data_IF_339184115462
#
_entry.id   IF_339184115462
#
_cell.length_a   1.000
_cell.length_b   1.000
_cell.length_c   1.000
_cell.angle_alpha   90.00
_cell.angle_beta   90.00
_cell.angle_gamma   90.00
#
_symmetry.space_group_name_H-M   'P 1'
#
loop_
_entity.id
_entity.type
_entity.pdbx_description
1 polymer ?
#
# COMPACT_ATOMS: atom_id res chain seq x y z
N UNK A 1 -19.31 9.92 -29.09
CA UNK A 1 -17.91 10.08 -29.08
C UNK A 1 -16.80 9.52 -27.66
N UNK A 2 -16.75 8.05 -28.01
CA UNK A 2 -16.36 7.28 -26.41
C UNK A 2 -15.18 7.81 -26.05
N UNK A 3 -15.07 7.86 -24.88
CA UNK A 3 -13.82 8.00 -24.13
C UNK A 3 -14.01 7.44 -22.56
N UNK A 4 -14.11 6.53 -22.55
CA UNK A 4 -14.10 5.70 -21.62
C UNK A 4 -12.85 5.24 -20.77
N UNK A 5 -12.50 6.15 -19.83
CA UNK A 5 -11.11 5.74 -19.21
C UNK A 5 -11.14 4.59 -18.77
N UNK A 6 -10.46 3.68 -19.33
CA UNK A 6 -9.54 2.27 -18.53
C UNK A 6 -8.52 2.46 -18.10
N UNK A 7 -8.67 2.79 -16.32
CA UNK A 7 -7.44 2.96 -15.65
C UNK A 7 -7.07 1.40 -16.10
N UNK A 8 -6.21 0.93 -17.10
CA UNK A 8 -5.25 0.07 -16.81
C UNK A 8 -4.15 0.13 -15.51
N UNK A 9 -3.86 -0.50 -14.71
CA UNK A 9 -2.96 -0.98 -13.90
C UNK A 9 -2.20 -2.53 -14.81
N UNK A 10 -1.41 -1.65 -15.69
CA UNK A 10 -0.50 -2.43 -16.08
C UNK A 10 0.42 -3.28 -14.69
N UNK A 11 0.01 -4.47 -14.52
CA UNK A 11 1.01 -5.06 -13.68
C UNK A 11 1.83 -5.66 -14.85
N UNK A 12 3.24 -5.80 -14.42
CA UNK A 12 4.55 -5.98 -15.29
C UNK A 12 5.06 -7.38 -14.99
N UNK A 13 4.42 -8.03 -15.67
CA UNK A 13 4.98 -9.18 -15.41
C UNK A 13 6.83 -9.15 -15.87
N UNK A 14 7.28 -9.42 -14.66
CA UNK A 14 8.53 -9.39 -14.86
C UNK A 14 8.85 -11.09 -15.78
N UNK A 15 8.99 -11.02 -17.05
CA UNK A 15 9.50 -12.14 -17.52
C UNK A 15 11.22 -11.94 -17.49
N UNK A 16 11.22 -13.19 -16.99
CA UNK A 16 13.02 -13.79 -16.51
C UNK A 16 13.91 -13.33 -17.48
N UNK A 17 15.24 -12.53 -17.69
CA UNK A 17 16.07 -12.66 -17.69
C UNK A 17 17.41 -12.70 -16.69
N UNK A 18 17.27 -13.53 -15.89
CA UNK A 18 18.26 -14.11 -15.17
C UNK A 18 19.51 -14.65 -14.91
N UNK A 19 20.29 -13.88 -16.64
CA UNK A 19 21.42 -13.97 -16.73
C UNK A 19 22.51 -13.20 -16.45
N UNK A 20 21.94 -11.89 -15.97
CA UNK A 20 23.38 -11.01 -16.23
C UNK A 20 23.30 -10.34 -15.08
N UNK A 21 23.65 -10.82 -14.20
CA UNK A 21 23.85 -9.96 -12.68
C UNK A 21 25.35 -9.03 -12.76
N UNK A 22 25.87 -7.81 -13.13
CA UNK A 22 27.09 -7.70 -12.98
C UNK A 22 27.66 -7.67 -11.69
N UNK A 23 29.03 -8.43 -12.12
CA UNK A 23 30.12 -8.65 -10.71
C UNK A 23 30.50 -7.75 -9.65
N UNK A 24 30.00 -8.53 -8.49
CA UNK A 24 30.87 -7.41 -7.27
C UNK A 24 32.18 -6.79 -7.71
N UNK A 25 32.73 -7.39 -8.74
CA UNK A 25 34.20 -6.65 -8.95
C UNK A 25 33.77 -5.21 -10.23
N UNK A 26 32.73 -5.66 -10.65
CA UNK A 26 32.40 -4.34 -11.74
C UNK A 26 31.71 -3.75 -11.61
N UNK A 27 31.10 -3.85 -10.18
CA UNK A 27 29.95 -2.81 -9.44
C UNK A 27 31.33 -1.78 -8.54
N UNK A 28 32.58 -2.63 -7.91
CA UNK A 28 33.44 -2.21 -7.46
C UNK A 28 34.16 -0.60 -8.20
N UNK A 29 34.52 -1.48 -9.68
CA UNK A 29 35.13 -0.51 -10.76
C UNK A 29 34.63 0.64 -11.21
N UNK A 30 33.23 0.39 -11.01
CA UNK A 30 31.90 2.09 -11.75
C UNK A 30 32.21 2.24 -11.06
N UNK A 31 32.09 2.10 -9.56
CA UNK A 31 31.64 3.09 -8.13
C UNK A 31 33.21 4.15 -8.08
N UNK A 32 34.31 3.37 -8.39
CA UNK A 32 35.66 4.27 -8.22
C UNK A 32 36.29 5.49 -8.84
N UNK A 33 35.36 5.37 -9.70
CA UNK A 33 35.61 6.52 -11.18
C UNK A 33 34.90 7.60 -10.42
N UNK A 34 34.10 7.80 -9.50
CA UNK A 34 33.25 8.51 -9.26
C UNK A 34 33.43 9.19 -8.12
N UNK A 35 34.60 9.17 -7.78
CA UNK A 35 34.70 8.97 -6.20
C UNK A 35 36.68 10.32 -6.74
N UNK A 36 36.34 11.35 -7.89
CA UNK A 36 37.25 12.60 -7.52
C UNK A 36 36.31 13.73 -8.37
N UNK A 37 35.59 14.52 -7.53
CA UNK A 37 35.21 15.82 -7.59
C UNK A 37 33.63 15.61 -7.52
N UNK A 38 32.95 16.16 -6.85
CA UNK A 38 32.23 17.15 -6.35
C UNK A 38 31.68 17.48 -4.93
N UNK A 39 32.51 18.00 -4.74
CA UNK A 39 32.11 18.75 -3.25
C UNK A 39 30.97 19.23 -3.59
N UNK A 40 29.92 19.68 -2.50
CA UNK A 40 29.06 20.44 -2.34
C UNK A 40 27.65 20.19 -3.27
N UNK A 41 26.53 19.02 -3.09
CA UNK A 41 25.01 19.54 -3.21
C UNK A 41 24.77 18.72 -1.92
N UNK A 42 23.94 19.21 -0.84
CA UNK A 42 22.57 18.20 -0.12
C UNK A 42 21.91 18.03 -1.20
N UNK A 43 21.61 17.32 -2.07
CA UNK A 43 20.25 16.79 -3.07
C UNK A 43 20.22 15.17 -2.05
N UNK A 44 20.18 15.13 -0.75
CA UNK A 44 19.39 14.20 -0.27
C UNK A 44 18.13 13.84 -1.15
N UNK A 45 18.39 13.84 -2.37
CA UNK A 45 17.01 12.76 -3.24
C UNK A 45 16.71 11.60 -2.48
N UNK A 46 15.69 11.39 -1.81
CA UNK A 46 15.01 10.57 -1.15
C UNK A 46 15.22 9.45 -2.64
N UNK A 47 16.52 8.43 -2.29
CA UNK A 47 16.96 6.85 -3.16
C UNK A 47 15.33 6.35 -2.95
N UNK A 48 14.97 6.17 -3.81
CA UNK A 48 13.67 5.10 -3.24
C UNK A 48 14.90 3.80 -3.07
N UNK A 49 15.23 3.30 -2.23
CA UNK A 49 15.91 1.84 -2.02
C UNK A 49 14.91 1.31 -2.45
N UNK A 50 14.74 0.23 -2.90
CA UNK A 50 14.51 -1.08 -3.23
C UNK A 50 14.40 -1.44 -2.55
N UNK A 51 13.54 -1.58 -1.24
CA UNK A 51 13.99 -2.84 -0.36
C UNK A 51 14.40 -4.02 -0.66
N UNK A 52 15.06 -4.70 -0.15
CA UNK A 52 15.52 -6.05 -0.30
C UNK A 52 14.75 -7.22 0.23
N UNK A 53 15.12 -8.12 -0.36
CA UNK A 53 13.94 -9.35 -0.13
C UNK A 53 13.75 -9.54 1.17
N UNK A 54 14.78 -8.99 1.94
CA UNK A 54 14.73 -9.40 3.60
C UNK A 54 14.19 -7.49 4.54
N UNK A 55 14.03 -6.40 3.56
CA UNK A 55 13.35 -5.48 4.16
C UNK A 55 11.88 -5.87 4.78
N UNK A 56 11.78 -4.68 6.01
CA UNK A 56 10.59 -5.23 6.73
C UNK A 56 9.46 -3.95 5.99
N UNK A 57 8.75 -4.69 5.54
CA UNK A 57 7.90 -3.54 4.70
C UNK A 57 6.81 -2.95 5.49
N UNK A 58 6.60 -1.40 6.33
CA UNK A 58 6.05 -1.22 7.21
C UNK A 58 4.90 -0.69 7.09
N UNK A 59 3.75 -0.82 7.53
CA UNK A 59 2.44 -1.11 6.77
C UNK A 59 1.10 0.08 8.47
N UNK A 60 0.43 1.03 8.06
CA UNK A 60 -0.43 1.64 8.69
C UNK A 60 -1.71 1.35 8.45
N UNK A 61 -2.48 1.00 9.47
CA UNK A 61 -3.89 1.22 8.77
C UNK A 61 -4.77 2.19 9.62
N UNK A 62 -5.38 2.83 8.35
CA UNK A 62 -6.26 3.78 8.98
C UNK A 62 -7.80 3.41 8.42
N UNK A 63 -8.63 3.49 9.53
CA UNK A 63 -9.94 3.28 9.67
C UNK A 63 -9.49 1.54 10.45
N UNK A 64 -9.98 1.33 11.56
CA UNK A 64 -9.72 0.07 12.38
C UNK A 64 -11.17 -0.93 12.97
N UNK A 65 -11.79 -0.26 11.96
CA UNK A 65 -13.35 -1.11 12.11
C UNK A 65 -13.15 -2.43 11.01
N UNK A 66 -14.13 -3.13 11.17
CA UNK A 66 -14.07 -4.63 10.71
C UNK A 66 -12.99 -5.09 9.38
N UNK A 67 -13.49 -3.84 8.53
CA UNK A 67 -12.67 -4.30 7.08
C UNK A 67 -11.16 -3.98 7.53
N UNK A 68 -10.73 -2.68 8.43
CA UNK A 68 -9.49 -2.28 8.20
C UNK A 68 -8.32 -3.45 9.15
N UNK A 69 -9.66 -4.01 10.16
CA UNK A 69 -8.95 -5.38 10.82
C UNK A 69 -8.37 -6.76 9.61
N UNK A 70 -9.48 -6.90 9.43
CA UNK A 70 -9.32 -8.11 8.21
C UNK A 70 -8.83 -7.71 7.44
N UNK A 71 -8.26 -6.31 6.41
CA UNK A 71 -7.22 -6.21 5.50
C UNK A 71 -5.66 -6.35 6.59
N UNK A 72 -5.80 -5.53 8.05
CA UNK A 72 -4.57 -5.83 8.35
C UNK A 72 -3.95 -7.10 9.04
N UNK A 73 -5.41 -8.24 8.85
CA UNK A 73 -5.07 -9.49 9.09
C UNK A 73 -4.38 -9.96 7.76
N UNK A 74 -4.87 -9.75 7.05
CA UNK A 74 -4.72 -10.78 5.31
C UNK A 74 -3.30 -9.94 5.15
N UNK A 75 -2.85 -8.76 5.48
CA UNK A 75 -1.52 -8.49 5.53
C UNK A 75 -0.25 -9.09 6.31
N UNK A 76 -0.69 -9.20 7.63
CA UNK A 76 0.36 -10.10 8.29
C UNK A 76 0.57 -11.52 8.05
N UNK A 77 -0.92 -12.16 7.02
CA UNK A 77 -0.65 -13.55 7.31
C UNK A 77 -0.31 -13.49 5.74
N UNK A 78 0.25 -12.22 5.10
CA UNK A 78 0.72 -12.93 3.66
C UNK A 78 2.54 -13.29 3.64
N UNK A 79 2.72 -13.78 2.65
CA UNK A 79 4.05 -14.57 2.29
C UNK A 79 5.59 -13.50 2.47
N UNK A 80 4.55 -11.88 2.41
CA UNK A 80 5.65 -10.68 2.65
C UNK A 80 6.38 -10.73 3.60
N UNK A 81 7.55 -9.82 3.76
CA UNK A 81 7.82 -9.36 5.10
C UNK A 81 7.24 -7.99 6.06
N UNK A 82 5.95 -8.10 6.07
CA UNK A 82 5.27 -6.80 6.36
C UNK A 82 4.97 -6.86 8.28
N UNK A 83 4.84 -5.78 8.41
CA UNK A 83 4.86 -5.45 9.90
C UNK A 83 3.38 -4.26 9.71
N UNK A 84 2.82 -4.50 10.82
CA UNK A 84 1.63 -3.42 11.11
C UNK A 84 2.74 -2.78 12.41
N UNK A 85 2.71 -1.29 11.99
CA UNK A 85 3.23 -0.34 12.95
C UNK A 85 2.87 0.68 13.38
N UNK A 86 1.49 1.30 13.04
CA UNK A 86 0.43 2.15 13.39
C UNK A 86 -0.95 1.87 13.20
N UNK A 87 -1.44 2.24 13.90
CA UNK A 87 -3.32 2.18 14.09
C UNK A 87 -4.08 3.28 14.15
N UNK A 88 -4.84 3.58 13.20
CA UNK A 88 -5.43 4.96 13.17
C UNK A 88 -7.15 5.07 13.39
N UNK A 89 -7.97 5.57 13.80
CA UNK A 89 -9.34 5.99 13.51
C UNK A 89 -9.92 7.04 14.27
N UNK A 90 -11.08 7.30 13.92
CA UNK A 90 -11.81 8.77 14.86
C UNK A 90 -12.32 7.77 16.12
N UNK A 91 -12.65 6.96 16.90
CA UNK A 91 -13.18 6.42 17.83
C UNK A 91 -11.89 5.24 18.30
N UNK A 92 -11.73 5.49 19.57
CA UNK A 92 -10.55 4.59 20.46
C UNK A 92 -11.10 3.49 20.29
N UNK A 93 -12.22 2.93 20.49
CA UNK A 93 -12.72 1.43 20.87
C UNK A 93 -12.34 0.68 19.55
N UNK A 94 -12.54 1.12 18.10
CA UNK A 94 -12.23 0.60 17.24
C UNK A 94 -10.74 0.31 16.41
N UNK A 95 -9.62 1.51 17.30
CA UNK A 95 -8.52 1.34 17.74
C UNK A 95 -8.05 0.08 18.78
N UNK A 96 -8.44 0.27 19.58
CA UNK A 96 -8.29 -0.96 20.93
C UNK A 96 -9.02 -2.51 20.26
N UNK A 97 -9.87 -2.30 19.77
CA UNK A 97 -10.19 -3.80 19.01
C UNK A 97 -9.60 -4.25 18.10
N UNK A 98 -9.61 -3.66 17.08
CA UNK A 98 -8.30 -3.69 15.96
C UNK A 98 -7.21 -4.54 16.61
N UNK A 99 -6.13 -3.69 17.53
CA UNK A 99 -5.02 -4.10 18.03
C UNK A 99 -5.46 -5.55 18.72
N UNK A 100 -6.41 -5.53 19.58
CA UNK A 100 -6.70 -7.06 20.24
C UNK A 100 -7.03 -7.97 19.44
N UNK A 101 -7.81 -8.18 18.47
CA UNK A 101 -7.99 -8.52 17.34
C UNK A 101 -6.67 -9.18 16.48
N UNK A 102 -5.54 -8.49 16.45
CA UNK A 102 -4.94 -8.51 15.53
C UNK A 102 -3.88 -9.52 16.08
N UNK A 103 -3.74 -8.97 17.75
CA UNK A 103 -2.75 -9.82 18.98
C UNK A 103 -3.60 -11.47 19.33
N UNK A 104 -4.52 -11.17 18.94
CA UNK A 104 -5.01 -12.96 19.15
C UNK A 104 -4.83 -14.01 17.96
N UNK A 105 -5.20 -13.43 17.14
CA UNK A 105 -4.54 -14.18 15.75
C UNK A 105 -2.97 -14.63 15.69
N UNK A 106 -2.57 -13.51 15.98
CA UNK A 106 -0.58 -14.08 16.54
C UNK A 106 -0.88 -14.84 17.16
N UNK A 107 -1.16 -14.89 18.52
CA UNK A 107 -1.19 -16.10 19.74
C UNK A 107 -1.79 -17.13 19.35
N UNK A 108 -2.98 -17.19 18.66
CA UNK A 108 -3.49 -18.50 18.04
C UNK A 108 -2.52 -19.61 17.19
N UNK A 109 -1.47 -18.72 16.73
CA UNK A 109 -0.54 -20.04 15.82
C UNK A 109 -1.06 -19.94 14.21
N UNK A 110 -0.60 -19.58 14.12
CA UNK A 110 -0.30 -19.12 12.28
C UNK A 110 0.97 -18.80 11.70
N UNK A 111 1.98 -19.53 12.28
CA UNK A 111 3.52 -19.10 12.28
C UNK A 111 4.45 -18.18 12.79
N UNK A 112 5.35 -18.27 12.77
CA UNK A 112 6.03 -16.70 12.73
C UNK A 112 5.42 -15.49 12.75
N UNK A 113 4.28 -14.80 12.75
CA UNK A 113 4.11 -13.72 12.62
C UNK A 113 3.78 -12.46 14.05
N UNK A 114 4.16 -13.19 15.03
CA UNK A 114 4.46 -12.35 16.19
C UNK A 114 5.02 -11.35 16.19
N UNK A 115 6.52 -11.10 14.85
CA UNK A 115 7.13 -10.25 14.98
C UNK A 115 6.60 -8.89 14.22
N UNK A 116 5.45 -9.52 13.47
CA UNK A 116 4.67 -8.64 12.69
C UNK A 116 3.70 -7.66 13.17
N UNK A 117 3.30 -7.62 14.28
CA UNK A 117 2.83 -6.59 14.83
C UNK A 117 3.36 -6.02 15.92
N UNK A 118 3.82 -4.64 15.67
CA UNK A 118 4.48 -3.14 16.44
C UNK A 118 3.99 -2.49 16.24
N UNK A 119 3.00 -2.28 17.13
CA UNK A 119 2.12 -1.02 17.69
C UNK A 119 1.45 -0.97 19.63
N UNK A 120 2.95 -0.06 20.04
CA UNK A 120 2.62 0.40 20.99
C UNK A 120 1.79 1.13 21.54
N UNK A 121 1.39 1.88 22.70
CA UNK A 121 0.24 2.51 22.79
C UNK A 121 0.42 3.74 22.11
N UNK A 122 1.54 4.57 22.18
CA UNK A 122 1.70 5.58 21.43
C UNK A 122 1.91 5.85 19.91
N UNK A 123 1.56 4.50 19.07
CA UNK A 123 1.22 4.64 17.94
C UNK A 123 -0.17 3.81 17.80
N UNK A 124 -1.09 4.32 18.82
CA UNK A 124 -2.35 3.99 18.76
C UNK A 124 -3.24 5.53 18.55
N UNK A 125 -3.25 5.47 17.20
CA UNK A 125 -3.67 7.20 17.35
C UNK A 125 -5.31 7.56 17.06
N UNK A 126 -5.86 7.86 17.83
CA UNK A 126 -7.58 8.48 18.07
C UNK A 126 -7.85 9.27 17.36
N UNK A 127 -9.11 10.46 16.97
CA UNK A 127 -9.42 11.34 16.72
C UNK A 127 -9.57 11.67 14.52
N UNK A 128 -10.43 12.45 14.37
CA UNK A 128 -10.06 12.79 12.97
C UNK A 128 -8.63 13.66 12.51
N UNK A 129 -7.76 13.97 13.28
CA UNK A 129 -6.13 14.01 12.38
C UNK A 129 -5.47 12.53 13.12
N UNK A 130 -5.97 11.26 13.43
CA UNK A 130 -4.59 10.06 13.68
C UNK A 130 -4.22 9.79 12.73
N UNK A 131 -4.97 9.79 11.78
CA UNK A 131 -4.24 9.60 9.96
C UNK A 131 -3.57 9.83 9.60
N UNK A 132 -3.21 11.44 10.28
CA UNK A 132 -1.83 11.81 9.40
C UNK A 132 -0.97 11.47 10.04
N UNK A 133 -1.33 11.27 11.58
CA UNK A 133 0.41 10.33 12.58
C UNK A 133 0.91 9.40 11.89
N UNK A 134 0.15 8.31 11.77
CA UNK A 134 -0.31 6.78 11.47
C UNK A 134 0.47 7.04 10.22
N UNK A 135 0.26 7.64 8.95
CA UNK A 135 0.70 7.61 8.09
C UNK A 135 2.33 7.85 7.95
N UNK A 136 2.64 8.69 8.73
CA UNK A 136 3.93 9.18 8.77
C UNK A 136 5.18 8.34 9.21
N UNK A 137 4.81 7.17 9.59
CA UNK A 137 5.33 6.22 10.38
C UNK A 137 5.60 4.91 9.49
N UNK A 138 4.92 5.05 8.14
CA UNK A 138 4.34 3.59 7.54
C UNK A 138 5.22 4.10 6.06
N UNK A 139 5.08 3.06 5.38
CA UNK A 139 6.06 2.92 3.90
C UNK A 139 4.68 2.86 2.97
N UNK A 140 3.82 1.62 3.19
CA UNK A 140 2.97 1.05 2.91
C UNK A 140 1.38 1.64 4.26
N UNK A 141 0.03 2.47 3.80
CA UNK A 141 -1.14 2.76 3.77
C UNK A 141 -2.21 1.83 3.49
N UNK A 142 -2.93 1.73 4.75
CA UNK A 142 -3.98 0.72 4.41
C UNK A 142 -5.30 1.99 4.26
N UNK A 143 -6.11 2.07 3.77
CA UNK A 143 -7.17 3.23 4.22
C UNK A 143 -8.44 2.67 4.14
N UNK A 144 -8.99 2.15 5.12
CA UNK A 144 -10.10 1.53 5.50
C UNK A 144 -11.59 2.15 6.10
N UNK A 145 -11.34 3.69 6.05
CA UNK A 145 -12.22 4.68 6.62
C UNK A 145 -13.50 4.41 5.82
N UNK A 146 -14.54 5.23 6.33
CA UNK A 146 -15.75 5.82 5.40
C UNK A 146 -15.40 6.30 4.10
N UNK A 147 -15.79 6.08 3.02
CA UNK A 147 -15.43 6.69 1.46
C UNK A 147 -15.42 8.42 1.71
N UNK A 148 -16.18 8.88 2.46
CA UNK A 148 -16.42 10.43 2.54
C UNK A 148 -14.94 10.85 2.82
N UNK A 149 -13.99 9.82 3.63
CA UNK A 149 -12.94 10.58 4.11
C UNK A 149 -11.83 9.84 3.37
N UNK A 150 -12.08 9.26 2.46
CA UNK A 150 -10.73 8.80 1.57
C UNK A 150 -10.02 9.33 0.99
N UNK A 151 -11.11 10.55 0.17
CA UNK A 151 -10.08 11.50 -0.83
C UNK A 151 -9.33 12.44 -0.01
N UNK A 152 -9.54 12.67 1.21
CA UNK A 152 -8.61 13.59 2.42
C UNK A 152 -7.54 12.37 2.54
N UNK A 153 -7.50 11.21 2.96
CA UNK A 153 -6.90 10.40 3.44
C UNK A 153 -5.51 9.91 2.71
N UNK A 154 -6.27 9.85 1.19
CA UNK A 154 -5.43 8.99 0.31
C UNK A 154 -4.20 10.41 -0.08
N UNK A 155 -5.17 11.14 -0.26
CA UNK A 155 -3.78 12.90 -0.76
C UNK A 155 -3.08 13.03 0.35
N UNK A 156 -3.02 12.84 1.68
CA UNK A 156 -2.15 12.92 2.46
C UNK A 156 -1.51 11.51 2.72
N UNK A 157 -2.07 11.07 1.95
CA UNK A 157 -1.04 9.22 1.89
C UNK A 157 0.49 9.93 0.91
N UNK A 158 -0.24 10.19 -0.54
CA UNK A 158 0.85 10.53 -1.81
C UNK A 158 1.31 11.71 -1.44
N UNK A 159 0.81 12.78 -0.61
CA UNK A 159 1.58 13.92 -0.27
C UNK A 159 3.29 13.80 0.23
N UNK A 160 2.96 12.38 1.42
CA UNK A 160 3.70 12.27 2.15
C UNK A 160 4.37 10.65 1.72
N UNK A 161 4.67 10.61 0.35
CA UNK A 161 4.90 9.75 -0.35
C UNK A 161 5.07 8.21 -0.09
N UNK A 162 3.92 7.92 0.26
CA UNK A 162 3.47 6.33 1.04
C UNK A 162 2.74 5.63 -0.48
N UNK A 163 2.89 4.35 -0.18
CA UNK A 163 2.53 3.68 -1.09
C UNK A 163 1.16 3.46 -0.77
N UNK A 164 -0.21 3.10 -1.26
CA UNK A 164 -1.77 2.98 -0.97
C UNK A 164 -2.09 1.56 -1.13
N UNK A 165 -2.86 1.22 -0.25
CA UNK A 165 -4.09 0.37 -0.38
C UNK A 165 -5.16 0.79 -0.12
N UNK A 166 -6.66 0.79 -0.74
CA UNK A 166 -7.84 1.53 -0.18
C UNK A 166 -8.76 0.77 -0.54
N UNK A 167 -9.68 1.05 0.55
CA UNK A 167 -11.20 -0.06 0.04
C UNK A 167 -11.97 0.70 -0.94
N UNK A 168 -12.79 0.24 -1.43
CA UNK A 168 -13.95 0.56 -2.68
C UNK A 168 -14.84 1.32 -1.59
N UNK A 169 -16.20 2.02 -1.91
CA UNK A 169 -15.79 2.79 -2.93
C UNK A 169 -14.59 4.49 -2.42
N UNK A 170 -13.89 4.84 -4.11
CA UNK A 170 -13.04 5.23 -3.47
C UNK A 170 -12.75 6.64 -2.91
N UNK A 171 -14.57 7.52 -3.17
CA UNK A 171 -15.63 8.33 -2.90
C UNK A 171 -16.81 8.59 -2.74
N UNK A 172 -17.62 8.97 -2.30
CA UNK A 172 -19.07 9.41 -2.03
C UNK A 172 -20.22 10.64 -3.42
N UNK A 173 -19.14 11.28 -3.97
CA UNK A 173 -19.56 12.53 -4.31
C UNK A 173 -18.41 12.77 -5.66
N UNK A 174 -18.59 13.92 -6.80
CA UNK A 174 -18.34 13.93 -7.49
C UNK A 174 -17.10 14.83 -7.61
N UNK A 175 -16.97 15.32 -6.47
CA UNK A 175 -15.38 16.78 -6.05
C UNK A 175 -14.90 15.77 -5.20
N UNK A 176 -15.18 14.73 -4.78
CA UNK A 176 -14.50 13.43 -3.74
C UNK A 176 -13.65 12.36 -4.97
N UNK A 177 -14.29 12.16 -6.14
CA UNK A 177 -13.92 11.46 -7.31
C UNK A 177 -12.79 12.39 -8.09
N UNK A 178 -13.07 14.15 -8.20
CA UNK A 178 -12.21 14.72 -8.83
C UNK A 178 -10.85 14.97 -7.85
N UNK A 179 -11.31 14.73 -6.87
CA UNK A 179 -9.33 14.85 -5.49
C UNK A 179 -9.18 13.33 -6.46
N UNK A 180 -9.27 12.60 -6.11
CA UNK A 180 -8.75 10.81 -5.87
C UNK A 180 -8.02 10.88 -7.21
N UNK A 181 -9.07 11.32 -8.85
CA UNK A 181 -8.31 11.00 -9.58
C UNK A 181 -7.13 11.88 -10.01
N UNK A 182 -6.95 13.40 -9.47
CA UNK A 182 -5.91 14.39 -9.27
C UNK A 182 -4.93 13.46 -8.33
N UNK A 183 -4.75 13.30 -7.08
CA UNK A 183 -3.90 11.99 -6.67
C UNK A 183 -3.48 11.59 -7.17
N UNK A 184 -4.35 10.75 -8.09
CA UNK A 184 -3.96 9.43 -8.59
C UNK A 184 -2.33 9.60 -9.78
N UNK A 185 -2.89 10.56 -10.36
CA UNK A 185 -1.88 11.85 -11.59
C UNK A 185 -0.54 11.36 -11.07
N UNK A 186 -1.06 12.26 -9.55
CA UNK A 186 0.92 12.97 -8.85
C UNK A 186 1.29 11.31 -8.03
N UNK A 187 0.64 10.19 -7.77
CA UNK A 187 1.16 8.98 -7.56
C UNK A 187 1.56 8.37 -8.23
N UNK A 188 1.42 8.58 -9.81
CA UNK A 188 2.09 8.08 -10.81
C UNK A 188 3.45 9.11 -11.15
N UNK A 189 3.53 10.01 -11.03
CA UNK A 189 4.52 11.31 -11.06
C UNK A 189 5.53 10.43 -10.45
N UNK A 190 5.31 10.49 -8.91
CA UNK A 190 5.82 9.99 -7.56
C UNK A 190 6.36 8.50 -7.91
N UNK A 191 5.99 7.83 -8.77
CA UNK A 191 6.31 6.07 -8.67
C UNK A 191 5.26 5.59 -7.40
N UNK A 192 4.57 5.85 -6.87
CA UNK A 192 3.79 5.10 -5.81
C UNK A 192 2.74 3.96 -6.38
N UNK A 193 2.72 2.99 -5.73
CA UNK A 193 2.03 1.79 -6.18
C UNK A 193 0.31 2.18 -5.59
N UNK A 194 -0.74 2.38 -6.25
CA UNK A 194 -1.76 2.68 -5.80
C UNK A 194 -2.76 1.30 -5.81
N UNK A 195 -3.21 0.49 -5.11
CA UNK A 195 -4.45 -0.25 -5.64
C UNK A 195 -5.72 -0.30 -4.41
N UNK A 196 -6.53 -0.37 -5.30
CA UNK A 196 -7.87 -0.37 -4.55
C UNK A 196 -8.81 -2.02 -4.38
N UNK A 197 -9.39 -2.05 -3.65
CA UNK A 197 -9.86 -3.33 -3.25
C UNK A 197 -11.00 -3.38 -3.82
N UNK A 198 -11.02 -3.92 -5.18
CA UNK A 198 -11.71 -4.52 -6.14
C UNK A 198 -11.79 -6.02 -6.30
N UNK A 199 -12.45 -6.66 -4.51
CA UNK A 199 -11.90 -8.10 -4.67
C UNK A 199 -12.51 -8.92 -5.90
N UNK A 200 -14.07 -8.17 -6.68
CA UNK A 200 -13.69 -9.12 -7.98
C UNK A 200 -12.86 -9.53 -9.06
N UNK A 201 -12.18 -8.23 -9.05
CA UNK A 201 -11.38 -8.14 -10.02
C UNK A 201 -9.80 -9.51 -9.46
N UNK A 202 -9.78 -9.66 -8.70
CA UNK A 202 -8.59 -10.38 -8.11
C UNK A 202 -9.01 -11.62 -8.20
N UNK A 203 -10.66 -12.20 -7.81
CA UNK A 203 -11.12 -13.21 -7.50
C UNK A 203 -10.96 -14.61 -8.54
N UNK A 204 -10.48 -15.72 -8.30
CA UNK A 204 -10.44 -16.27 -9.50
C UNK A 204 -11.54 -17.07 -10.05
N UNK A 205 -12.79 -17.21 -9.76
CA UNK A 205 -13.86 -17.81 -10.21
C UNK A 205 -14.42 -16.34 -11.45
N UNK A 206 -14.58 -14.78 -11.34
CA UNK A 206 -14.26 -14.14 -11.99
C UNK A 206 -13.69 -13.92 -12.77
N UNK A 207 -12.39 -14.37 -13.03
CA UNK A 207 -11.62 -14.15 -13.79
C UNK A 207 -11.58 -15.16 -14.83
N UNK A 208 -12.06 -16.51 -14.36
CA UNK A 208 -12.27 -17.80 -15.34
C UNK A 208 -13.57 -17.31 -15.82
N UNK A 209 -14.28 -16.95 -15.17
CA UNK A 209 -15.90 -16.59 -15.87
C UNK A 209 -15.55 -15.57 -17.17
N UNK A 210 -14.84 -14.37 -16.69
CA UNK A 210 -14.15 -13.43 -17.77
C UNK A 210 -13.69 -13.49 -19.22
N UNK A 211 -12.53 -15.20 -18.75
CA UNK A 211 -11.89 -15.75 -19.70
C UNK A 211 -12.73 -16.25 -20.73
N UNK A 212 -13.89 -16.70 -20.20
CA UNK A 212 -15.15 -17.73 -20.91
C UNK A 212 -15.77 -16.54 -21.52
N UNK A 213 -16.10 -15.46 -21.24
CA UNK A 213 -16.77 -14.84 -21.83
C UNK A 213 -17.81 -14.60 -23.33
N UNK A 214 -16.80 -15.69 -24.54
CA UNK A 214 -17.01 -15.92 -25.36
C UNK A 214 -18.04 -16.81 -25.44
N UNK A 215 -18.44 -17.66 -24.52
CA UNK A 215 -18.98 -19.10 -24.91
C UNK A 215 -20.67 -18.55 -23.81
N UNK A 216 -20.77 -17.90 -23.05
CA UNK A 216 -21.89 -17.26 -22.86
C UNK A 216 -22.89 -15.97 -23.03
N UNK A 217 -22.27 -15.16 -24.65
CA UNK A 217 -22.68 -14.89 -25.73
C UNK A 217 -22.31 -13.03 -25.34
N UNK A 218 -23.20 -12.08 -25.68
CA UNK A 218 -22.59 -10.67 -26.08
C UNK A 218 -23.73 -10.38 -23.96
N UNK A 219 -22.90 -9.40 -23.55
CA UNK A 219 -23.67 -9.03 -22.43
C UNK A 219 -24.43 -7.54 -23.21
N UNK A 220 -25.98 -8.07 -23.00
CA UNK A 220 -26.71 -6.69 -23.63
C UNK A 220 -26.97 -5.62 -22.58
#
# INVERSE_FOLDING_TARGET
MNGGIILILKIYSMDKDLNNHPSRRTFVKDTSLIAGGIMAMPILSKANFFAGADDVIKVAVVGCGGRGTGAAMQAISSKQNVKIVALADAFKDNVDNCHKALTREINEGIGDISKRLDVPEERRFTGFDAYQKAIALADVVILATPPGFRPIHFEEAIKQGKHVFMEKPVATDPAGVQKVLATAAIAKQKKLNVVVGLQRHYQNSYRELFKRKDMIGEIT
#
